data_IF_548143988818
#
_entry.id   IF_548143988818
#
_cell.length_a   1.000
_cell.length_b   1.000
_cell.length_c   1.000
_cell.angle_alpha   90.00
_cell.angle_beta   90.00
_cell.angle_gamma   90.00
#
_symmetry.space_group_name_H-M   'P 1'
#
loop_
_entity.id
_entity.type
_entity.pdbx_description
1 polymer ?
#
# COMPACT_ATOMS: atom_id res chain seq x y z
N UNK A 1 -10.03 33.86 -28.77
CA UNK A 1 -8.60 33.56 -28.53
C UNK A 1 -7.92 34.34 -26.91
N UNK A 2 -7.82 33.57 -26.18
CA UNK A 2 -7.28 34.59 -24.94
C UNK A 2 -6.21 34.74 -25.05
N UNK A 3 -5.51 36.35 -24.66
CA UNK A 3 -3.95 36.66 -24.70
C UNK A 3 -3.22 36.17 -24.00
N UNK A 4 -2.07 35.78 -24.54
CA UNK A 4 -1.15 34.75 -24.08
C UNK A 4 -0.14 35.21 -23.33
N UNK A 5 -0.26 36.26 -22.37
CA UNK A 5 -0.12 36.80 -20.92
C UNK A 5 -0.90 36.04 -19.73
N UNK A 6 -2.73 36.14 -20.53
CA UNK A 6 -3.23 35.35 -19.36
C UNK A 6 -3.02 34.20 -18.87
N UNK A 7 -2.81 33.54 -20.20
CA UNK A 7 -2.48 31.75 -19.61
C UNK A 7 -0.96 31.88 -19.15
N UNK A 8 -0.47 32.42 -19.64
CA UNK A 8 1.10 32.25 -18.78
C UNK A 8 0.95 32.46 -16.91
N UNK A 9 0.22 33.70 -16.66
CA UNK A 9 0.17 33.73 -14.98
C UNK A 9 -0.77 32.74 -14.62
N UNK A 10 -2.03 32.62 -15.15
CA UNK A 10 -2.71 31.17 -14.74
C UNK A 10 -1.75 29.97 -14.71
N UNK A 11 -0.86 29.51 -15.23
CA UNK A 11 0.08 28.32 -15.54
C UNK A 11 1.02 28.36 -13.92
N UNK A 12 1.76 29.68 -14.25
CA UNK A 12 2.50 30.16 -12.95
C UNK A 12 1.89 30.08 -11.67
N UNK A 13 0.71 30.45 -11.68
CA UNK A 13 -0.09 30.43 -10.43
C UNK A 13 -0.58 28.82 -9.59
N UNK A 14 -0.89 27.74 -11.20
CA UNK A 14 -1.42 26.28 -10.62
C UNK A 14 0.03 25.76 -10.26
N UNK A 15 1.32 25.64 -11.00
CA UNK A 15 2.64 25.90 -10.73
C UNK A 15 3.12 25.74 -9.19
N UNK A 16 2.88 27.06 -8.77
CA UNK A 16 3.30 27.31 -7.66
C UNK A 16 2.08 27.06 -6.43
N UNK A 17 0.90 26.36 -6.72
CA UNK A 17 -0.33 25.50 -5.94
C UNK A 17 -0.17 24.48 -5.24
N UNK A 18 0.94 23.30 -7.17
CA UNK A 18 1.20 22.32 -7.19
C UNK A 18 2.74 22.06 -6.24
N UNK A 19 3.55 23.27 -6.37
CA UNK A 19 4.90 22.59 -5.48
C UNK A 19 4.72 22.75 -4.13
N UNK A 20 3.45 24.48 -3.54
CA UNK A 20 3.11 24.29 -2.65
C UNK A 20 3.08 23.07 -1.59
N UNK A 21 1.52 22.34 -2.29
CA UNK A 21 0.71 21.43 -2.08
C UNK A 21 1.99 20.25 -2.00
N UNK A 22 3.19 19.79 -2.50
CA UNK A 22 4.15 18.88 -2.58
C UNK A 22 4.72 19.09 -1.75
N UNK A 23 5.49 20.26 -1.33
CA UNK A 23 6.23 20.22 -0.18
C UNK A 23 5.81 19.99 0.94
N UNK A 24 4.40 20.36 1.43
CA UNK A 24 3.24 20.31 1.97
C UNK A 24 2.93 18.78 2.48
N UNK A 25 2.96 17.78 1.19
CA UNK A 25 3.01 16.40 1.15
C UNK A 25 4.19 16.25 1.82
N UNK A 26 5.34 16.55 1.58
CA UNK A 26 6.82 15.63 2.13
C UNK A 26 6.87 16.21 3.67
N UNK A 27 5.76 17.31 4.05
CA UNK A 27 6.02 17.32 5.55
C UNK A 27 4.93 16.94 6.50
N UNK A 28 4.14 16.25 5.67
CA UNK A 28 3.19 15.57 6.82
C UNK A 28 3.36 13.91 6.39
N UNK A 29 3.89 13.85 5.60
CA UNK A 29 4.39 12.29 5.57
C UNK A 29 5.56 12.16 4.70
N UNK A 30 6.51 12.25 5.87
CA UNK A 30 8.01 12.11 6.27
C UNK A 30 8.81 10.83 5.24
N UNK A 31 7.89 9.86 5.52
CA UNK A 31 7.70 8.57 4.58
C UNK A 31 8.18 8.15 3.22
N UNK A 32 7.47 10.16 2.57
CA UNK A 32 6.98 9.75 0.86
C UNK A 32 9.01 10.35 0.71
N UNK A 33 9.71 11.35 1.35
CA UNK A 33 10.76 11.54 0.96
C UNK A 33 11.67 10.43 0.39
N UNK A 34 11.50 9.01 1.12
CA UNK A 34 12.38 7.63 0.98
C UNK A 34 12.53 7.94 -0.65
N UNK A 35 11.44 7.69 -1.38
CA UNK A 35 10.83 7.34 -2.53
C UNK A 35 11.89 8.17 -3.48
N UNK A 36 12.70 9.40 -3.00
CA UNK A 36 13.69 10.21 -3.49
C UNK A 36 15.12 10.19 -3.28
N UNK A 37 15.45 9.30 -2.26
CA UNK A 37 16.55 9.15 -1.62
C UNK A 37 16.77 10.31 -0.55
N UNK A 38 15.83 11.07 -0.22
CA UNK A 38 16.00 12.13 0.88
C UNK A 38 15.71 11.45 2.27
N UNK A 39 16.93 11.41 2.66
CA UNK A 39 17.42 10.95 3.73
C UNK A 39 17.03 11.91 5.21
N UNK A 40 16.12 13.08 4.87
CA UNK A 40 15.80 13.99 6.06
C UNK A 40 14.85 13.52 6.77
N UNK A 41 13.89 12.60 6.17
CA UNK A 41 12.68 11.95 6.76
C UNK A 41 12.75 10.77 7.37
N UNK A 42 13.86 10.33 7.36
CA UNK A 42 14.51 8.39 7.94
C UNK A 42 14.15 8.65 9.41
N UNK A 43 13.84 9.29 10.44
CA UNK A 43 14.12 9.17 11.73
C UNK A 43 12.48 9.84 12.52
N UNK A 44 11.14 10.00 11.24
CA UNK A 44 10.43 10.33 11.37
C UNK A 44 9.14 9.11 11.15
N UNK A 45 8.21 9.65 11.92
CA UNK A 45 6.94 8.73 11.49
C UNK A 45 6.19 10.13 11.01
N UNK A 46 5.10 9.57 9.88
CA UNK A 46 3.66 10.59 9.57
C UNK A 46 2.58 10.89 11.00
N UNK A 47 2.04 11.50 11.84
CA UNK A 47 1.91 11.91 12.47
C UNK A 47 0.41 11.48 12.07
N UNK A 48 -0.29 10.73 13.30
CA UNK A 48 -1.57 10.02 13.04
C UNK A 48 -2.30 9.80 14.10
N UNK A 49 -2.13 10.92 15.06
CA UNK A 49 -3.35 11.70 15.50
C UNK A 49 -4.20 12.72 14.92
N UNK A 50 -5.33 12.94 16.40
CA UNK A 50 -6.74 13.03 15.22
C UNK A 50 -6.51 14.43 15.45
N UNK A 51 -5.71 15.10 15.64
CA UNK A 51 -5.45 16.57 15.51
C UNK A 51 -4.67 17.01 14.09
N UNK A 52 -3.71 15.94 13.64
CA UNK A 52 -2.82 15.74 12.31
C UNK A 52 -3.99 15.72 11.53
N UNK A 53 -4.78 14.58 11.36
CA UNK A 53 -6.27 14.46 10.21
C UNK A 53 -6.71 15.82 10.21
N UNK A 54 -7.28 16.04 11.52
CA UNK A 54 -8.19 17.54 11.35
C UNK A 54 -7.03 18.78 10.57
N UNK A 55 -6.07 18.51 11.21
CA UNK A 55 -4.85 19.81 9.99
C UNK A 55 -5.14 19.40 8.91
N UNK A 56 -4.37 18.19 8.43
CA UNK A 56 -4.46 18.24 6.80
C UNK A 56 -5.91 18.12 6.41
N UNK A 57 -6.80 17.98 7.19
CA UNK A 57 -8.51 18.40 6.57
C UNK A 57 -8.67 19.84 5.85
N UNK A 58 -7.98 20.76 7.07
CA UNK A 58 -8.29 22.16 6.95
C UNK A 58 -7.33 22.57 5.78
N UNK A 59 -6.21 22.60 5.27
CA UNK A 59 -4.87 22.94 4.76
C UNK A 59 -5.11 22.05 3.67
N UNK A 60 -5.97 20.90 3.28
CA UNK A 60 -6.43 20.57 2.04
C UNK A 60 -7.71 21.33 1.42
N UNK A 61 -8.55 22.12 2.33
CA UNK A 61 -9.20 22.78 2.31
C UNK A 61 -8.85 24.50 1.79
N UNK A 62 -7.49 24.74 2.07
CA UNK A 62 -6.60 25.98 1.45
C UNK A 62 -6.53 25.50 0.77
N UNK A 63 -6.02 24.45 -0.20
CA UNK A 63 -5.13 24.24 -1.48
C UNK A 63 -6.15 23.99 -2.52
N UNK A 64 -7.81 23.73 -2.02
CA UNK A 64 -8.57 23.34 -2.70
C UNK A 64 -9.20 24.86 -3.28
N UNK A 65 -9.63 26.01 -2.28
CA UNK A 65 -9.83 27.00 -2.14
C UNK A 65 -8.33 27.67 -3.18
N UNK A 66 -7.90 28.02 -3.31
CA UNK A 66 -6.50 28.09 -4.36
C UNK A 66 -6.85 27.64 -5.81
N UNK A 67 -6.86 26.02 -5.87
CA UNK A 67 -7.19 26.27 -7.22
C UNK A 67 -8.75 26.30 -7.90
N UNK A 68 -9.66 26.74 -7.02
CA UNK A 68 -10.79 27.25 -7.48
C UNK A 68 -10.48 28.63 -7.75
N UNK A 69 -9.62 29.23 -7.51
CA UNK A 69 -9.28 30.63 -8.10
C UNK A 69 -8.72 30.68 -9.39
N UNK A 70 -8.80 29.78 -9.95
CA UNK A 70 -7.97 29.27 -11.55
C UNK A 70 -9.06 28.79 -12.17
N UNK A 71 -9.36 29.65 -13.16
CA UNK A 71 -10.06 29.56 -14.27
C UNK A 71 -9.83 28.28 -15.11
N UNK A 72 -10.14 27.58 -15.16
CA UNK A 72 -9.93 26.08 -16.24
C UNK A 72 -9.97 26.31 -17.77
N UNK A 73 -10.82 27.44 -18.49
CA UNK A 73 -10.71 27.97 -19.34
C UNK A 73 -9.03 28.59 -19.75
N UNK A 74 -8.04 29.16 -18.65
CA UNK A 74 -7.41 30.11 -18.61
C UNK A 74 -5.85 29.40 -19.44
N UNK A 75 -6.37 28.17 -18.88
CA UNK A 75 -5.28 26.89 -19.00
C UNK A 75 -5.11 26.03 -20.27
N UNK A 76 -3.60 25.69 -20.72
CA UNK A 76 -3.71 25.05 -21.98
C UNK A 76 -4.04 23.43 -21.52
N UNK A 77 -3.74 22.63 -21.92
CA UNK A 77 -4.45 21.22 -22.21
C UNK A 77 -3.80 20.35 -20.80
N UNK A 78 -2.61 20.34 -20.73
CA UNK A 78 -1.56 19.49 -19.89
C UNK A 78 -2.01 20.15 -18.35
N UNK A 79 -2.02 21.69 -18.17
CA UNK A 79 -1.68 22.11 -17.10
C UNK A 79 -3.63 21.99 -16.78
N UNK A 80 -4.52 22.33 -17.24
CA UNK A 80 -5.78 21.73 -16.90
C UNK A 80 -5.49 20.48 -16.58
N UNK A 81 -5.40 19.43 -16.47
CA UNK A 81 -4.98 18.13 -16.49
C UNK A 81 -5.16 18.12 -14.82
N UNK A 82 -3.77 18.53 -14.98
CA UNK A 82 -2.87 18.34 -13.57
C UNK A 82 -3.62 19.14 -12.26
N UNK A 83 -4.47 20.52 -12.82
CA UNK A 83 -5.46 21.33 -11.82
C UNK A 83 -6.33 20.09 -11.58
N UNK A 84 -6.97 19.53 -12.73
CA UNK A 84 -7.85 18.78 -12.14
C UNK A 84 -8.14 17.61 -11.52
N UNK A 85 -6.75 16.52 -11.79
CA UNK A 85 -6.23 15.84 -10.75
C UNK A 85 -5.76 16.13 -9.36
N UNK A 86 -5.14 17.58 -9.50
CA UNK A 86 -4.87 17.45 -8.00
C UNK A 86 -6.39 18.15 -7.18
N UNK A 87 -7.14 18.81 -7.59
CA UNK A 87 -8.63 18.96 -7.28
C UNK A 87 -9.47 17.38 -6.79
N UNK A 88 -9.39 16.78 -7.92
CA UNK A 88 -10.04 15.21 -7.38
C UNK A 88 -9.43 14.97 -6.01
N UNK A 89 -8.36 14.84 -6.39
CA UNK A 89 -7.55 14.03 -5.26
C UNK A 89 -7.28 15.16 -4.11
N UNK A 90 -7.52 16.07 -3.75
CA UNK A 90 -8.15 16.65 -2.62
C UNK A 90 -9.08 16.61 -2.07
N UNK A 91 -10.27 16.68 -2.91
CA UNK A 91 -11.35 16.66 -2.49
C UNK A 91 -12.09 15.12 -2.17
N UNK A 92 -11.79 14.27 -2.97
CA UNK A 92 -11.62 12.41 -2.62
C UNK A 92 -10.61 12.48 -1.23
N UNK A 93 -9.67 13.11 -1.38
CA UNK A 93 -8.71 13.34 0.92
C UNK A 93 -9.83 13.23 2.04
N UNK A 94 -10.20 14.57 1.69
CA UNK A 94 -11.17 15.58 2.33
C UNK A 94 -12.67 14.55 2.53
N UNK A 95 -13.26 14.20 1.59
CA UNK A 95 -14.35 13.49 1.82
C UNK A 95 -14.18 12.05 2.45
N UNK A 96 -12.87 11.35 2.40
CA UNK A 96 -13.07 10.22 2.85
C UNK A 96 -12.95 10.47 4.69
N UNK A 97 -12.39 11.73 4.79
CA UNK A 97 -12.23 12.34 6.47
C UNK A 97 -13.62 12.58 6.71
N UNK A 98 -14.51 13.38 6.07
CA UNK A 98 -15.97 13.43 6.42
C UNK A 98 -16.56 12.43 6.56
N UNK A 99 -16.73 11.18 5.62
CA UNK A 99 -17.02 10.29 5.85
C UNK A 99 -16.42 9.22 7.40
N UNK A 100 -15.50 9.76 7.85
CA UNK A 100 -14.80 8.99 9.05
C UNK A 100 -14.38 7.85 8.66
N UNK A 101 -13.74 7.60 7.42
CA UNK A 101 -13.33 6.85 6.90
C UNK A 101 -11.35 6.35 7.65
N UNK A 102 -10.86 7.60 8.35
CA UNK A 102 -9.94 7.85 9.18
C UNK A 102 -9.80 6.85 10.63
N UNK A 103 -11.27 6.94 10.99
CA UNK A 103 -11.30 6.47 12.28
C UNK A 103 -11.29 4.44 11.61
N UNK A 104 -11.26 3.85 10.73
CA UNK A 104 -11.35 2.59 10.15
C UNK A 104 -9.77 1.79 9.94
N UNK A 105 -9.04 2.59 10.24
CA UNK A 105 -7.79 2.90 9.53
C UNK A 105 -6.74 1.06 9.86
N UNK A 106 -7.20 0.15 11.21
CA UNK A 106 -7.13 -1.04 11.34
C UNK A 106 -7.27 -2.12 10.86
N UNK A 107 -6.83 -2.59 10.10
CA UNK A 107 -6.76 -4.31 9.43
C UNK A 107 -6.11 -5.12 9.04
N UNK A 108 -5.97 -6.24 9.04
CA UNK A 108 -5.15 -7.70 8.71
C UNK A 108 -3.88 -7.25 8.15
N UNK A 109 -3.95 -5.88 7.21
CA UNK A 109 -2.53 -5.56 6.08
C UNK A 109 -2.62 -4.47 6.48
N UNK A 110 -2.93 -3.34 7.44
CA UNK A 110 -2.52 -2.51 7.83
C UNK A 110 -2.46 -1.94 9.42
N UNK A 111 -2.00 -1.76 9.62
CA UNK A 111 -1.73 -1.19 11.03
C UNK A 111 -0.39 -1.23 11.74
N UNK A 112 -0.28 -0.66 12.93
CA UNK A 112 1.15 -0.66 13.77
C UNK A 112 1.99 -1.94 13.75
N UNK A 113 1.25 -3.13 14.25
CA UNK A 113 1.55 -4.51 13.63
C UNK A 113 2.54 -4.98 12.49
N UNK A 114 2.53 -3.97 11.08
CA UNK A 114 3.50 -4.19 10.16
C UNK A 114 4.48 -2.85 10.34
N UNK A 115 4.70 -2.13 10.85
CA UNK A 115 5.52 -1.07 11.08
C UNK A 115 6.98 -0.92 11.25
N UNK A 116 7.40 -2.30 11.42
CA UNK A 116 8.65 -3.04 11.91
C UNK A 116 9.25 -3.24 10.36
N UNK A 117 8.23 -3.09 8.98
CA UNK A 117 8.68 -3.42 7.85
C UNK A 117 9.54 -2.35 7.17
N UNK A 118 9.17 -1.12 7.69
CA UNK A 118 9.54 0.06 6.86
C UNK A 118 11.00 -0.37 7.04
N UNK A 119 11.76 -0.81 7.91
CA UNK A 119 13.22 -1.19 7.89
C UNK A 119 13.48 -1.62 6.45
N UNK A 120 12.81 -2.42 5.47
CA UNK A 120 13.42 -2.58 4.08
C UNK A 120 13.28 -1.80 3.29
N UNK A 121 12.56 -0.56 3.40
CA UNK A 121 12.99 0.75 2.79
C UNK A 121 14.00 1.85 3.50
N UNK A 122 14.89 1.67 4.45
CA UNK A 122 15.30 2.57 4.97
C UNK A 122 16.94 1.70 4.40
N UNK A 123 17.97 3.05 4.23
CA UNK A 123 19.31 2.42 3.97
C UNK A 123 19.96 2.44 4.93
N UNK A 124 19.73 1.24 5.06
CA UNK A 124 21.11 0.66 6.66
C UNK A 124 22.39 0.46 6.33
N UNK A 125 23.17 1.50 5.54
CA UNK A 125 24.42 1.92 5.56
C UNK A 125 25.53 2.75 6.45
N UNK A 126 24.79 3.81 7.06
CA UNK A 126 25.62 4.76 7.88
C UNK A 126 25.00 4.87 9.11
N UNK A 127 25.89 5.33 10.32
CA UNK A 127 25.73 5.19 11.16
C UNK A 127 24.57 5.99 11.69
N UNK A 128 24.24 7.07 10.93
CA UNK A 128 22.80 8.16 11.14
C UNK A 128 22.05 7.46 10.74
N UNK A 129 22.13 6.24 9.66
CA UNK A 129 20.33 5.73 9.61
C UNK A 129 20.45 4.73 10.48
N UNK A 130 21.22 4.14 11.35
CA UNK A 130 20.99 3.47 12.43
C UNK A 130 20.46 4.30 13.92
N UNK A 131 20.83 5.34 13.92
CA UNK A 131 20.10 6.72 14.62
C UNK A 131 19.05 6.96 14.19
N UNK A 132 18.52 7.01 12.99
CA UNK A 132 17.41 7.29 12.90
C UNK A 132 16.96 6.44 13.02
N UNK A 133 16.62 5.05 12.86
CA UNK A 133 16.10 3.95 12.65
C UNK A 133 15.60 3.81 14.78
N UNK A 134 16.69 4.11 15.52
CA UNK A 134 16.88 4.17 16.79
C UNK A 134 15.23 5.55 17.22
N UNK A 135 15.43 6.73 16.64
CA UNK A 135 14.58 7.52 16.70
C UNK A 135 13.27 7.04 16.25
N UNK A 136 12.87 6.68 15.60
CA UNK A 136 11.55 5.99 14.74
C UNK A 136 11.43 5.05 15.90
N UNK A 137 12.15 3.95 17.05
CA UNK A 137 11.63 3.23 17.84
C UNK A 137 10.93 3.41 18.86
N UNK A 138 11.64 5.03 19.54
CA UNK A 138 11.68 5.99 20.70
C UNK A 138 10.05 6.65 20.59
N UNK A 139 9.93 6.84 19.28
CA UNK A 139 8.47 7.42 18.68
C UNK A 139 7.28 6.49 18.62
N UNK A 140 7.32 5.09 18.45
CA UNK A 140 6.48 4.12 18.52
C UNK A 140 5.68 4.36 19.71
N UNK A 141 5.83 4.47 21.05
CA UNK A 141 4.90 4.21 21.85
C UNK A 141 4.08 5.48 21.90
N UNK A 142 4.48 6.87 21.63
CA UNK A 142 3.64 8.02 21.36
C UNK A 142 2.57 7.40 20.01
N UNK A 143 3.34 7.08 19.14
CA UNK A 143 2.23 6.55 17.60
C UNK A 143 1.12 5.49 17.52
N UNK A 144 1.89 4.57 18.90
CA UNK A 144 0.81 3.38 19.15
C UNK A 144 -0.35 3.93 20.34
N UNK A 145 -0.22 5.02 20.91
CA UNK A 145 -1.52 5.59 21.77
C UNK A 145 -2.15 6.38 20.96
N UNK A 146 -1.66 7.35 19.90
CA UNK A 146 -2.13 8.31 18.97
C UNK A 146 -3.07 7.34 18.00
N UNK A 147 -2.91 6.17 17.58
CA UNK A 147 -3.63 5.46 17.00
C UNK A 147 -4.46 4.43 17.78
N UNK A 148 -4.60 4.25 19.03
CA UNK A 148 -5.28 3.76 19.98
C UNK A 148 -6.44 4.86 20.12
N UNK A 149 -6.42 6.39 20.16
CA UNK A 149 -6.62 7.36 20.25
C UNK A 149 -7.52 7.87 18.90
N UNK A 150 -7.21 7.47 17.82
CA UNK A 150 -8.53 6.77 16.81
C UNK A 150 -9.47 6.07 16.81
N UNK A 151 -8.79 4.75 16.97
CA UNK A 151 -9.81 4.02 17.26
C UNK A 151 -10.59 3.68 18.23
N UNK A 152 -10.59 4.73 19.14
CA UNK A 152 -11.24 5.06 20.01
C UNK A 152 -12.53 5.93 19.77
N UNK A 153 -11.94 7.07 19.61
CA UNK A 153 -13.04 7.82 18.68
C UNK A 153 -13.79 7.49 18.12
N UNK A 154 -13.56 5.80 17.02
CA UNK A 154 -13.98 5.29 16.06
C UNK A 154 -15.38 4.14 16.94
N UNK A 155 -14.58 3.93 17.77
CA UNK A 155 -15.59 3.22 18.99
C UNK A 155 -16.50 4.70 18.90
N UNK A 156 -16.51 5.62 19.75
CA UNK A 156 -17.61 6.48 20.13
C UNK A 156 -18.51 6.92 19.09
N UNK A 157 -17.89 7.04 17.96
CA UNK A 157 -18.35 7.54 16.54
C UNK A 157 -19.64 6.53 15.60
N UNK A 158 -19.57 5.17 16.47
CA UNK A 158 -19.92 4.14 16.21
C UNK A 158 -19.41 3.37 14.66
N UNK A 159 -18.11 3.98 14.01
CA UNK A 159 -17.25 3.87 12.78
C UNK A 159 -15.54 3.17 13.19
N UNK A 160 -16.42 1.65 13.50
CA UNK A 160 -15.21 0.59 13.65
C UNK A 160 -14.99 0.24 12.75
N UNK A 161 -14.09 -0.81 12.59
CA UNK A 161 -13.79 -1.78 11.46
C UNK A 161 -14.95 -3.07 11.65
N UNK A 162 -14.77 -4.16 10.39
CA UNK A 162 -15.61 -5.42 10.88
C UNK A 162 -14.68 -6.30 11.55
N UNK A 163 -15.76 -7.35 12.64
CA UNK A 163 -15.44 -8.24 13.47
C UNK A 163 -14.55 -9.04 13.00
N UNK A 164 -15.06 -9.14 11.73
CA UNK A 164 -14.48 -10.21 10.83
C UNK A 164 -12.57 -10.12 10.27
N UNK A 165 -12.93 -8.83 9.84
CA UNK A 165 -11.81 -8.78 9.76
C UNK A 165 -10.49 -8.06 11.16
N UNK A 166 -10.80 -7.63 11.92
CA UNK A 166 -10.33 -7.60 13.23
C UNK A 166 -9.86 -8.71 13.85
N UNK A 167 -10.52 -9.41 13.83
CA UNK A 167 -10.63 -10.99 14.45
C UNK A 167 -8.60 -11.45 14.30
N UNK A 168 -8.07 -11.19 13.41
CA UNK A 168 -6.95 -11.69 13.59
C UNK A 168 -5.54 -10.93 13.95
N UNK A 169 -6.11 -9.91 14.03
CA UNK A 169 -5.11 -8.28 14.40
C UNK A 169 -4.38 -8.89 15.89
N UNK A 170 -5.30 -8.80 16.61
CA UNK A 170 -4.23 -9.48 17.95
C UNK A 170 -3.70 -10.48 18.22
N UNK A 171 -3.64 -11.29 17.15
CA UNK A 171 -3.01 -12.50 17.32
C UNK A 171 -1.39 -11.95 16.56
N UNK A 172 -1.62 -11.02 15.62
CA UNK A 172 -0.61 -10.43 14.67
C UNK A 172 0.06 -9.28 16.20
N UNK A 173 -0.22 -8.80 16.72
CA UNK A 173 0.56 -7.77 17.64
C UNK A 173 1.21 -9.20 18.60
N UNK A 174 0.41 -9.96 18.83
CA UNK A 174 1.12 -11.28 19.93
C UNK A 174 2.02 -11.38 19.74
N UNK A 175 2.27 -11.77 17.97
CA UNK A 175 3.56 -12.31 17.73
C UNK A 175 4.71 -11.33 17.80
N UNK A 176 4.68 -10.04 17.95
CA UNK A 176 5.38 -8.81 18.20
C UNK A 176 6.24 -8.97 19.60
N UNK A 177 5.35 -9.82 20.44
CA UNK A 177 5.60 -9.57 22.01
C UNK A 177 6.87 -10.61 22.22
N UNK A 178 6.86 -12.09 21.35
CA UNK A 178 6.89 -13.40 21.38
C UNK A 178 8.47 -13.48 21.61
N UNK A 179 8.96 -13.93 22.18
CA UNK A 179 10.57 -14.17 22.46
C UNK A 179 11.39 -12.91 23.10
N UNK A 180 13.16 -12.61 22.80
CA UNK A 180 13.39 -11.80 23.43
C UNK A 180 13.47 -10.62 22.18
N UNK A 181 14.09 -9.35 22.81
CA UNK A 181 14.27 -8.70 21.94
C UNK A 181 14.76 -8.47 20.63
N UNK A 182 15.65 -9.52 21.21
CA UNK A 182 16.64 -9.20 19.91
C UNK A 182 15.85 -10.87 18.78
N UNK A 183 14.64 -10.89 19.20
CA UNK A 183 13.85 -11.89 18.34
C UNK A 183 12.51 -10.98 17.50
N UNK A 184 12.65 -10.05 18.31
CA UNK A 184 12.12 -8.78 17.79
C UNK A 184 12.03 -8.33 16.13
N UNK A 185 10.99 -8.46 15.31
CA UNK A 185 11.25 -7.97 13.98
C UNK A 185 11.55 -6.71 13.56
N UNK A 186 11.55 -5.63 14.66
CA UNK A 186 12.01 -4.24 15.06
C UNK A 186 13.33 -4.09 15.28
N UNK A 187 13.78 -5.65 15.57
CA UNK A 187 15.65 -5.64 15.87
C UNK A 187 16.48 -5.76 14.56
N UNK A 188 15.94 -6.15 14.01
CA UNK A 188 16.10 -6.77 12.52
C UNK A 188 17.40 -6.29 11.83
N UNK A 189 17.19 -4.86 11.92
CA UNK A 189 18.45 -4.10 11.33
C UNK A 189 20.02 -4.33 12.51
N UNK A 190 19.75 -4.32 13.19
CA UNK A 190 20.83 -4.47 14.41
C UNK A 190 21.39 -6.13 14.72
N UNK A 191 20.97 -7.16 13.69
CA UNK A 191 21.11 -8.82 13.67
C UNK A 191 22.07 -8.59 12.96
N UNK A 192 22.76 -8.05 12.16
CA UNK A 192 23.66 -7.83 11.40
C UNK A 192 23.76 -6.39 10.68
N UNK A 193 25.05 -5.94 11.72
CA UNK A 193 25.75 -4.02 11.40
C UNK A 193 27.08 -4.23 10.25
N UNK A 194 26.99 -3.67 9.76
CA UNK A 194 27.83 -3.28 8.42
C UNK A 194 29.20 -3.72 9.24
N UNK A 195 30.35 -4.33 8.35
CA UNK A 195 31.49 -4.84 8.48
C UNK A 195 32.33 -3.74 8.78
N UNK A 196 32.37 -2.43 8.61
CA UNK A 196 32.80 -1.39 8.88
C UNK A 196 32.65 -0.62 9.96
N UNK A 197 31.62 -0.94 10.71
CA UNK A 197 31.51 -0.44 12.49
C UNK A 197 32.20 -0.44 13.21
N UNK A 198 32.87 0.00 13.96
CA UNK A 198 33.85 0.01 15.28
C UNK A 198 33.07 -1.10 16.23
N UNK A 199 33.53 -1.80 16.73
CA UNK A 199 32.83 -3.40 18.35
C UNK A 199 32.30 -2.04 19.23
N UNK A 200 32.84 -1.06 19.50
CA UNK A 200 32.67 -0.64 20.20
C UNK A 200 30.77 0.26 19.83
N UNK A 201 30.88 0.86 18.42
CA UNK A 201 29.16 1.44 18.16
C UNK A 201 28.47 0.18 17.91
N UNK A 202 28.95 -0.77 17.61
CA UNK A 202 27.94 -2.18 17.22
C UNK A 202 27.42 -2.67 18.88
N UNK A 203 27.99 -2.50 19.40
CA UNK A 203 27.49 -3.17 21.29
C UNK A 203 26.82 -1.80 21.34
N UNK A 204 26.93 -0.08 21.28
CA UNK A 204 26.10 0.33 22.23
C UNK A 204 24.66 0.68 20.78
N UNK A 205 24.49 0.54 19.63
CA UNK A 205 23.64 0.26 19.03
C UNK A 205 22.92 -0.80 19.43
N UNK A 206 22.98 -1.81 19.34
CA UNK A 206 22.32 -2.94 19.85
C UNK A 206 22.06 -3.21 21.24
N UNK A 207 22.69 -2.47 22.30
CA UNK A 207 22.36 -2.40 24.03
C UNK A 207 20.91 -1.40 23.65
N UNK A 208 21.53 -0.05 22.67
CA UNK A 208 20.11 0.42 22.86
C UNK A 208 18.36 0.34 22.06
N UNK A 209 18.92 -0.44 21.42
CA UNK A 209 17.82 -1.07 20.70
C UNK A 209 17.18 -2.02 21.75
N UNK A 210 17.97 -3.11 21.99
CA UNK A 210 17.41 -3.92 23.09
C UNK A 210 16.72 -3.71 24.25
N UNK A 211 17.34 -2.26 25.09
CA UNK A 211 16.86 -1.39 25.64
C UNK A 211 15.54 -0.74 25.52
N UNK A 212 15.25 0.17 23.96
CA UNK A 212 14.12 0.67 23.74
C UNK A 212 12.93 -0.35 23.84
N UNK A 213 13.25 -1.38 22.92
CA UNK A 213 11.91 -2.54 22.44
C UNK A 213 11.56 -3.07 23.99
N UNK A 214 12.00 -3.61 24.92
CA UNK A 214 11.82 -4.25 26.21
C UNK A 214 11.24 -3.15 26.86
N UNK A 215 12.13 -1.88 27.16
CA UNK A 215 11.28 -1.02 28.24
C UNK A 215 10.42 0.18 27.82
N UNK A 216 10.46 0.63 26.23
CA UNK A 216 9.74 1.03 25.57
C UNK A 216 8.35 0.84 24.53
N UNK A 217 9.10 -0.02 23.82
CA UNK A 217 8.26 -0.64 22.79
C UNK A 217 6.83 -2.08 23.20
N UNK A 218 7.52 -2.95 23.39
CA UNK A 218 6.69 -3.86 23.87
C UNK A 218 5.65 -3.80 25.41
N UNK A 219 6.13 -2.90 26.28
CA UNK A 219 5.04 -2.12 27.04
C UNK A 219 3.67 -1.68 26.33
N UNK A 220 4.13 -0.83 25.11
CA UNK A 220 3.65 0.10 24.70
C UNK A 220 2.53 -1.01 24.13
N UNK A 221 3.05 -2.00 22.84
CA UNK A 221 2.38 -2.97 22.40
C UNK A 221 1.73 -3.58 22.86
N UNK A 222 1.99 -3.92 24.04
CA UNK A 222 0.73 -5.64 25.05
C UNK A 222 -0.52 -3.96 25.62
N UNK A 223 -0.22 -2.66 25.51
CA UNK A 223 -1.46 -2.25 26.20
C UNK A 223 -1.98 -2.11 24.77
N UNK A 224 -1.61 -2.09 23.38
CA UNK A 224 -2.56 -2.08 22.42
C UNK A 224 -3.27 -3.07 22.29
N UNK A 225 -2.25 -4.22 22.78
CA UNK A 225 -3.19 -5.58 22.41
C UNK A 225 -4.36 -5.74 23.40
N UNK A 226 -3.89 -5.12 24.98
CA UNK A 226 -5.07 -4.94 25.81
C UNK A 226 -6.59 -4.54 25.22
N UNK A 227 -5.75 -3.24 25.01
CA UNK A 227 -7.17 -2.31 24.03
C UNK A 227 -7.94 -3.29 23.09
N UNK A 228 -7.47 -3.83 21.64
CA UNK A 228 -8.20 -3.93 20.93
C UNK A 228 -8.79 -5.61 21.22
N UNK A 229 -8.62 -6.50 22.48
CA UNK A 229 -8.97 -7.62 22.99
C UNK A 229 -10.22 -7.38 24.26
N UNK A 230 -10.22 -5.94 24.49
CA UNK A 230 -10.92 -6.16 25.84
C UNK A 230 -11.61 -4.79 25.35
N UNK A 231 -11.57 -3.63 24.70
CA UNK A 231 -12.53 -2.14 24.27
C UNK A 231 -12.79 -2.48 22.66
N UNK A 232 -11.98 -2.46 21.62
CA UNK A 232 -12.15 -2.33 20.57
C UNK A 232 -12.99 -3.80 19.52
N UNK A 233 -12.66 -4.94 19.87
CA UNK A 233 -13.48 -6.34 18.98
C UNK A 233 -14.85 -6.46 20.24
N UNK A 234 -15.06 -5.74 21.15
CA UNK A 234 -16.34 -6.06 21.29
C UNK A 234 -17.18 -5.20 20.38
N UNK A 235 -16.69 -3.65 19.96
CA UNK A 235 -17.32 -2.96 19.98
C UNK A 235 -17.27 -3.14 18.06
N UNK A 236 -16.74 -3.89 17.66
CA UNK A 236 -16.23 -4.17 16.46
C UNK A 236 -17.88 -4.39 15.47
N UNK A 237 -17.97 -3.97 14.36
CA UNK A 237 -19.58 -3.58 13.49
C UNK A 237 -19.20 -4.94 13.33
N UNK A 238 -20.73 -5.29 12.29
CA UNK A 238 -21.02 -6.31 11.89
C UNK A 238 -20.54 -5.84 9.76
N UNK A 239 -20.34 -7.29 9.27
CA UNK A 239 -19.23 -7.16 8.37
C UNK A 239 -20.24 -6.19 7.22
N UNK A 240 -19.80 -5.34 6.22
CA UNK A 240 -20.13 -4.27 5.25
C UNK A 240 -20.33 -2.89 5.35
N UNK A 241 -20.26 -2.31 4.93
CA UNK A 241 -19.60 -0.51 5.25
C UNK A 241 -21.46 -0.16 4.96
N UNK A 242 -22.25 -0.79 5.08
CA UNK A 242 -24.04 -0.34 4.90
C UNK A 242 -23.90 -0.64 6.43
N UNK A 243 -23.15 -0.93 8.06
CA UNK A 243 -23.31 -1.28 8.82
C UNK A 243 -22.80 0.24 9.68
N UNK A 244 -21.83 1.20 8.78
CA UNK A 244 -21.91 2.44 9.32
C UNK A 244 -23.12 3.49 9.10
N UNK A 245 -23.02 4.61 10.31
CA UNK A 245 -23.64 5.78 10.08
C UNK A 245 -23.66 6.23 8.74
N UNK A 246 -24.48 5.99 8.19
CA UNK A 246 -24.71 6.91 6.57
C UNK A 246 -23.76 6.01 5.81
N UNK A 247 -23.49 4.61 6.01
CA UNK A 247 -22.74 3.91 4.90
C UNK A 247 -23.30 3.50 4.05
N UNK A 248 -24.60 3.44 3.15
CA UNK A 248 -24.94 3.33 2.05
C UNK A 248 -24.60 4.73 1.23
N UNK A 249 -24.07 5.77 1.66
CA UNK A 249 -23.98 7.20 1.35
C UNK A 249 -22.19 7.15 0.87
N UNK A 250 -21.75 6.69 2.07
CA UNK A 250 -20.20 6.16 2.42
C UNK A 250 -19.96 5.19 0.62
N UNK A 251 -20.72 4.42 0.54
CA UNK A 251 -20.71 3.68 -0.24
C UNK A 251 -20.73 3.61 -1.78
N UNK A 252 -21.65 4.81 -2.09
CA UNK A 252 -21.90 5.44 -3.09
C UNK A 252 -21.01 6.42 -3.24
N UNK A 253 -20.00 7.06 -2.73
CA UNK A 253 -19.04 7.78 -2.66
C UNK A 253 -17.63 7.28 -2.99
N UNK A 254 -17.57 5.82 -2.30
CA UNK A 254 -16.78 4.79 -2.89
C UNK A 254 -16.38 4.22 -4.22
N UNK A 255 -18.06 3.77 -4.36
CA UNK A 255 -17.96 3.54 -5.92
C UNK A 255 -17.50 4.67 -7.07
N UNK A 256 -18.21 5.81 -6.76
CA UNK A 256 -17.65 7.24 -8.04
C UNK A 256 -16.11 6.91 -7.51
N UNK A 257 -15.89 7.13 -6.54
CA UNK A 257 -13.85 7.08 -6.39
C UNK A 257 -13.59 6.11 -7.19
N UNK A 258 -13.78 4.59 -7.18
CA UNK A 258 -13.00 3.77 -7.65
C UNK A 258 -13.61 3.31 -9.41
N UNK A 259 -14.43 3.86 -9.71
CA UNK A 259 -15.39 3.53 -11.00
C UNK A 259 -14.84 4.37 -12.13
N UNK A 260 -14.73 5.79 -11.18
CA UNK A 260 -14.33 6.84 -11.80
C UNK A 260 -16.14 7.56 -12.81
N UNK A 261 -17.29 6.22 -12.49
CA UNK A 261 -18.30 6.79 -13.13
C UNK A 261 -19.52 7.37 -12.01
N UNK A 262 -20.63 7.96 -12.96
CA UNK A 262 -21.67 7.90 -11.92
C UNK A 262 -22.87 6.77 -11.76
N UNK A 263 -22.22 5.84 -11.95
CA UNK A 263 -23.56 4.13 -11.83
C UNK A 263 -23.51 3.87 -10.53
N UNK A 264 -24.71 3.94 -10.39
CA UNK A 264 -25.54 3.64 -8.70
C UNK A 264 -24.65 2.18 -8.05
N UNK A 265 -24.42 1.91 -7.07
CA UNK A 265 -24.30 0.60 -6.49
C UNK A 265 -25.24 -0.83 -7.47
N UNK A 266 -26.05 -0.44 -7.56
CA UNK A 266 -27.69 -1.34 -7.86
C UNK A 266 -27.02 -1.79 -9.36
N UNK A 267 -26.81 -0.60 -10.21
CA UNK A 267 -26.38 -0.72 -11.99
C UNK A 267 -25.49 -1.85 -11.92
N UNK A 268 -23.92 -1.59 -10.64
CA UNK A 268 -22.56 -2.16 -10.85
C UNK A 268 -23.43 -3.81 -10.47
N UNK A 269 -23.76 -3.70 -9.13
CA UNK A 269 -24.14 -5.14 -8.77
C UNK A 269 -25.14 -6.24 -9.82
N UNK A 270 -25.90 -5.30 -11.08
CA UNK A 270 -26.26 -5.85 -12.37
C UNK A 270 -25.57 -6.16 -13.03
N UNK A 271 -24.96 -5.46 -13.60
CA UNK A 271 -23.72 -5.84 -14.20
C UNK A 271 -22.78 -6.91 -14.02
N UNK A 272 -22.23 -6.71 -12.56
CA UNK A 272 -21.80 -8.06 -12.25
C UNK A 272 -22.28 -9.20 -12.30
N UNK A 273 -23.94 -9.60 -11.94
CA UNK A 273 -24.64 -10.94 -12.28
C UNK A 273 -24.26 -11.16 -13.22
N UNK A 274 -24.60 -10.58 -14.79
CA UNK A 274 -24.05 -10.50 -16.09
C UNK A 274 -22.65 -11.46 -16.24
N UNK A 275 -21.63 -10.40 -16.05
CA UNK A 275 -20.61 -11.06 -16.38
C UNK A 275 -20.38 -11.91 -15.39
N UNK A 276 -20.86 -12.75 -14.23
CA UNK A 276 -20.54 -13.93 -13.62
C UNK A 276 -21.11 -14.70 -14.62
N UNK A 277 -22.56 -14.74 -15.23
CA UNK A 277 -23.03 -15.40 -16.19
C UNK A 277 -22.31 -15.82 -17.67
N UNK A 278 -21.79 -14.67 -18.16
CA UNK A 278 -21.06 -14.53 -19.02
C UNK A 278 -19.68 -15.38 -18.86
N UNK A 279 -18.68 -15.35 -17.80
CA UNK A 279 -17.39 -15.80 -17.29
C UNK A 279 -17.70 -17.34 -17.16
N UNK A 280 -19.23 -17.84 -16.52
CA UNK A 280 -19.40 -18.98 -16.28
C UNK A 280 -19.60 -20.25 -17.97
N UNK A 281 -19.57 -19.62 -18.87
CA UNK A 281 -20.08 -19.70 -20.09
C UNK A 281 -19.32 -20.43 -21.01
N UNK A 282 -18.02 -19.05 -20.88
CA UNK A 282 -16.79 -19.22 -20.78
C UNK A 282 -15.82 -20.84 -20.42
N UNK A 283 -16.21 -20.33 -19.57
CA UNK A 283 -15.40 -21.68 -18.38
C UNK A 283 -16.20 -22.50 -18.90
N UNK A 284 -17.30 -23.19 -19.18
CA UNK A 284 -17.79 -24.31 -19.77
C UNK A 284 -17.05 -24.46 -20.71
N UNK A 285 -17.25 -23.79 -21.90
CA UNK A 285 -16.18 -24.04 -22.70
C UNK A 285 -15.00 -24.17 -22.90
N UNK A 286 -14.07 -23.78 -21.81
CA UNK A 286 -12.73 -23.96 -21.89
C UNK A 286 -12.66 -25.41 -21.32
N UNK A 287 -13.39 -26.14 -20.28
CA UNK A 287 -13.59 -27.25 -20.04
C UNK A 287 -13.89 -28.56 -20.89
N UNK A 288 -14.33 -27.94 -21.90
CA UNK A 288 -14.87 -28.84 -23.21
C UNK A 288 -13.83 -28.68 -24.44
N UNK A 289 -13.25 -27.50 -24.12
CA UNK A 289 -12.06 -27.45 -25.28
C UNK A 289 -11.01 -28.29 -25.02
N UNK A 290 -10.54 -28.51 -23.03
CA UNK A 290 -9.06 -28.87 -22.80
C UNK A 290 -9.88 -30.51 -22.67
N UNK A 291 -10.94 -31.10 -22.96
CA UNK A 291 -11.42 -32.80 -22.91
C UNK A 291 -11.26 -32.64 -21.27
N UNK A 292 -12.17 -32.44 -20.52
CA UNK A 292 -12.04 -32.43 -19.16
C UNK A 292 -13.66 -33.18 -18.83
N UNK A 293 -13.91 -34.69 -18.37
CA UNK A 293 -15.23 -35.29 -17.91
C UNK A 293 -15.23 -35.03 -16.61
N UNK A 294 -16.22 -34.31 -16.90
CA UNK A 294 -17.57 -33.80 -15.38
C UNK A 294 -17.47 -32.84 -15.44
N UNK A 295 -18.32 -31.88 -14.84
CA UNK A 295 -18.57 -30.33 -14.58
C UNK A 295 -17.82 -29.64 -14.25
N UNK A 296 -18.32 -28.20 -14.03
CA UNK A 296 -17.77 -27.27 -13.30
C UNK A 296 -16.70 -27.29 -12.32
N UNK A 297 -17.98 -28.28 -11.23
CA UNK A 297 -17.52 -28.58 -9.40
C UNK A 297 -16.14 -29.49 -9.85
N UNK A 298 -16.30 -30.81 -10.15
CA UNK A 298 -15.34 -31.44 -10.72
C UNK A 298 -13.79 -30.86 -11.35
N UNK A 299 -14.19 -30.02 -12.19
CA UNK A 299 -13.27 -29.41 -12.57
C UNK A 299 -12.07 -28.58 -11.92
N UNK A 300 -13.02 -27.54 -11.05
CA UNK A 300 -12.06 -27.10 -10.12
C UNK A 300 -11.63 -27.91 -8.74
N UNK A 301 -11.95 -28.61 -8.93
CA UNK A 301 -11.50 -29.82 -7.82
C UNK A 301 -10.33 -30.99 -8.50
N UNK A 302 -10.50 -30.69 -9.68
CA UNK A 302 -9.42 -31.11 -10.62
C UNK A 302 -7.76 -30.13 -10.40
N UNK A 303 -8.21 -28.97 -10.63
CA UNK A 303 -7.31 -27.89 -10.67
C UNK A 303 -6.53 -27.45 -9.24
N UNK A 304 -7.40 -28.16 -8.33
CA UNK A 304 -7.34 -27.71 -6.90
C UNK A 304 -6.35 -28.88 -6.66
N UNK A 305 -6.35 -29.91 -6.87
CA UNK A 305 -6.22 -31.42 -6.08
C UNK A 305 -5.07 -31.84 -6.63
N UNK A 306 -4.90 -31.77 -8.69
CA UNK A 306 -3.66 -32.68 -8.91
C UNK A 306 -2.53 -31.97 -8.58
N UNK A 307 -1.18 -32.79 -8.21
CA UNK A 307 -0.43 -31.87 -8.03
C UNK A 307 0.65 -31.73 -9.23
N UNK A 308 0.60 -31.72 -10.40
CA UNK A 308 0.66 -31.08 -11.56
C UNK A 308 0.84 -29.90 -11.67
N UNK A 309 0.15 -29.54 -10.81
CA UNK A 309 -0.47 -28.19 -10.93
C UNK A 309 0.51 -27.26 -10.08
N UNK A 310 1.32 -28.06 -9.02
CA UNK A 310 1.88 -27.34 -7.64
C UNK A 310 3.17 -27.56 -7.83
N UNK A 311 4.21 -27.01 -6.52
CA UNK A 311 5.46 -27.54 -6.68
C UNK A 311 5.39 -27.61 -5.56
N UNK A 312 6.53 -28.88 -5.28
CA UNK A 312 6.70 -29.34 -4.07
C UNK A 312 7.05 -28.85 -2.92
N UNK A 313 8.14 -27.55 -3.19
CA UNK A 313 8.61 -26.55 -2.32
C UNK A 313 8.85 -25.57 -2.27
N UNK A 314 9.16 -24.85 -0.86
CA UNK A 314 8.50 -22.94 -1.67
C UNK A 314 9.85 -22.93 -2.69
N UNK A 315 11.00 -23.67 -2.55
CA UNK A 315 12.16 -22.98 -3.09
C UNK A 315 11.75 -23.49 -4.66
N UNK A 316 11.76 -24.08 -5.21
CA UNK A 316 10.97 -24.43 -6.83
C UNK A 316 9.88 -23.56 -7.20
N UNK A 317 8.92 -23.14 -6.27
CA UNK A 317 8.02 -22.22 -6.27
C UNK A 317 8.48 -20.90 -6.73
N UNK A 318 9.64 -20.30 -6.18
CA UNK A 318 10.29 -19.08 -6.41
C UNK A 318 10.98 -18.89 -7.35
N UNK A 319 11.72 -20.09 -8.27
CA UNK A 319 12.20 -20.56 -9.05
C UNK A 319 11.38 -20.49 -10.12
N UNK A 320 10.04 -20.47 -9.93
CA UNK A 320 9.33 -20.87 -11.31
C UNK A 320 9.04 -19.73 -11.13
N UNK A 321 8.82 -18.32 -10.54
CA UNK A 321 8.38 -17.26 -10.48
C UNK A 321 9.27 -16.64 -11.38
N UNK A 322 10.71 -16.98 -11.08
CA UNK A 322 11.80 -15.74 -11.55
C UNK A 322 11.79 -16.65 -12.83
N UNK A 323 12.05 -17.46 -13.05
CA UNK A 323 11.80 -18.22 -14.31
C UNK A 323 10.26 -17.96 -15.53
N UNK A 324 9.26 -17.52 -15.07
CA UNK A 324 8.55 -16.70 -15.66
C UNK A 324 8.77 -15.55 -15.96
N UNK A 325 9.18 -14.62 -14.96
CA UNK A 325 9.18 -13.33 -15.18
C UNK A 325 10.25 -12.86 -15.98
N UNK A 326 11.51 -14.08 -16.38
CA UNK A 326 12.85 -14.19 -16.97
C UNK A 326 12.45 -14.31 -18.58
N UNK A 327 10.90 -15.07 -18.56
CA UNK A 327 10.96 -15.43 -20.12
C UNK A 327 9.58 -14.24 -20.75
N UNK A 328 9.31 -13.38 -19.83
CA UNK A 328 8.50 -11.81 -20.26
C UNK A 328 9.57 -11.16 -20.83
N UNK A 329 10.69 -11.03 -20.19
CA UNK A 329 11.54 -9.70 -20.65
C UNK A 329 11.71 -9.71 -22.23
N UNK A 330 11.78 -10.59 -22.61
CA UNK A 330 12.51 -10.44 -24.34
C UNK A 330 11.48 -9.94 -24.89
N UNK A 331 10.00 -10.17 -24.21
CA UNK A 331 8.62 -9.74 -25.59
C UNK A 331 8.37 -8.71 -25.33
N UNK A 332 9.02 -7.89 -24.45
CA UNK A 332 8.57 -6.08 -24.23
C UNK A 332 9.05 -5.46 -25.28
N UNK A 333 10.00 -5.56 -25.72
CA UNK A 333 10.86 -4.67 -27.42
C UNK A 333 9.69 -5.01 -28.18
N UNK A 334 8.51 -5.60 -28.72
CA UNK A 334 7.57 -5.85 -29.66
C UNK A 334 6.13 -5.11 -29.51
N UNK A 335 6.17 -4.87 -28.00
CA UNK A 335 5.05 -3.81 -27.46
C UNK A 335 5.42 -2.88 -27.09
N UNK A 336 6.67 -2.47 -26.55
CA UNK A 336 6.47 -1.24 -25.64
C UNK A 336 7.84 -0.61 -26.66
N UNK A 337 7.94 0.77 -26.72
CA UNK A 337 8.94 1.67 -27.56
C UNK A 337 10.10 2.19 -26.89
N UNK A 338 9.34 1.95 -25.33
CA UNK A 338 10.52 2.55 -24.62
C UNK A 338 10.48 1.19 -23.39
N UNK A 339 11.64 1.02 -22.80
CA UNK A 339 11.55 0.10 -21.49
C UNK A 339 12.56 1.07 -20.13
N UNK A 340 12.16 1.04 -18.98
CA UNK A 340 12.51 1.34 -17.93
C UNK A 340 14.19 1.20 -17.71
N UNK A 341 14.63 1.86 -17.09
CA UNK A 341 16.22 1.87 -16.82
C UNK A 341 16.30 0.86 -15.82
N UNK A 342 15.47 1.33 -14.67
CA UNK A 342 15.26 0.34 -13.56
C UNK A 342 15.08 -1.08 -13.62
N UNK A 343 16.45 -2.10 -12.99
CA UNK A 343 15.93 -3.32 -13.09
C UNK A 343 14.65 -3.52 -11.76
N UNK A 344 14.13 -4.95 -11.73
CA UNK A 344 13.47 -5.98 -11.06
C UNK A 344 14.13 -6.94 -10.72
N UNK A 345 13.65 -7.32 -9.25
CA UNK A 345 13.99 -8.84 -8.92
C UNK A 345 12.97 -9.84 -8.51
N UNK A 346 12.73 -11.10 -8.40
CA UNK A 346 11.78 -11.67 -7.76
C UNK A 346 12.33 -12.07 -6.41
N UNK A 347 11.13 -12.29 -5.50
CA UNK A 347 11.55 -12.31 -3.68
C UNK A 347 10.41 -12.54 -3.01
N UNK A 348 10.95 -14.01 -1.91
CA UNK A 348 9.88 -14.46 -1.45
C UNK A 348 9.08 -13.01 -0.42
N UNK A 349 7.85 -13.47 0.16
CA UNK A 349 7.46 -12.25 0.90
C UNK A 349 7.54 -12.74 2.36
N UNK A 350 8.29 -11.57 3.14
CA UNK A 350 8.89 -12.33 4.77
C UNK A 350 7.48 -12.91 5.23
N UNK A 351 8.14 -14.70 5.92
CA UNK A 351 7.64 -15.36 6.54
C UNK A 351 6.31 -15.13 7.56
N UNK A 352 7.11 -14.04 8.10
CA UNK A 352 5.70 -13.34 9.44
C UNK A 352 4.70 -12.67 8.86
N UNK A 353 4.91 -12.48 7.50
CA UNK A 353 4.06 -11.71 6.55
C UNK A 353 3.04 -12.56 6.11
N UNK A 354 3.42 -13.44 5.39
CA UNK A 354 3.17 -14.73 4.57
C UNK A 354 1.62 -15.30 4.93
N UNK A 355 1.52 -15.42 5.79
CA UNK A 355 0.16 -16.27 6.30
C UNK A 355 -0.91 -15.74 6.16
N UNK A 356 -1.03 -14.23 6.35
CA UNK A 356 -2.07 -13.25 6.19
C UNK A 356 -2.29 -12.22 5.12
N UNK A 357 -1.04 -12.11 4.44
CA UNK A 357 -0.92 -11.24 2.90
C UNK A 357 -1.33 -11.83 1.73
N UNK A 358 -1.34 -11.47 0.78
CA UNK A 358 -1.85 -11.86 -0.77
C UNK A 358 -0.95 -12.41 -1.36
N UNK A 359 -1.18 -13.13 -2.69
CA UNK A 359 -0.32 -14.16 -3.27
C UNK A 359 1.04 -13.49 -3.60
N UNK A 360 0.45 -11.86 -3.85
CA UNK A 360 1.76 -11.57 -4.49
C UNK A 360 1.73 -9.77 -4.50
N UNK A 361 2.72 -9.19 -4.53
CA UNK A 361 2.74 -7.58 -4.60
C UNK A 361 4.42 -7.21 -5.25
N UNK A 362 4.37 -6.19 -5.90
CA UNK A 362 4.94 -5.59 -6.11
C UNK A 362 5.69 -3.87 -5.33
N UNK A 363 7.19 -3.72 -4.98
CA UNK A 363 7.68 -2.94 -4.53
C UNK A 363 8.37 -2.05 -5.66
N UNK A 364 8.30 -0.61 -6.05
CA UNK A 364 9.07 0.21 -6.42
C UNK A 364 10.41 0.33 -6.34
N UNK A 365 11.12 0.50 -7.14
CA UNK A 365 12.67 0.72 -7.29
C UNK A 365 12.96 2.43 -7.20
N UNK A 366 13.73 2.78 -6.13
CA UNK A 366 13.95 4.03 -5.67
C UNK A 366 14.58 4.69 -7.26
N UNK A 367 13.53 6.08 -6.82
CA UNK A 367 14.02 7.14 -8.14
C UNK A 367 15.83 7.13 -8.32
N UNK A 368 16.53 7.27 -7.41
CA UNK A 368 17.93 7.49 -7.15
C UNK A 368 19.00 5.93 -7.78
N UNK A 369 18.08 5.41 -7.58
CA UNK A 369 18.31 4.07 -8.19
C UNK A 369 19.53 2.80 -7.45
N UNK A 370 19.44 3.89 -5.90
CA UNK A 370 20.37 2.73 -4.87
C UNK A 370 19.25 1.43 -4.06
N UNK A 371 17.87 1.42 -4.85
CA UNK A 371 16.98 -0.15 -4.71
C UNK A 371 16.53 -0.05 -6.34
N UNK A 372 16.50 -1.20 -6.38
CA UNK A 372 15.71 -1.93 -7.85
C UNK A 372 14.13 -2.29 -7.38
N UNK A 373 13.64 -2.92 -8.48
CA UNK A 373 11.99 -3.08 -8.04
C UNK A 373 11.95 -4.25 -7.08
N UNK A 374 11.27 -4.42 -6.53
CA UNK A 374 10.76 -6.65 -6.01
C UNK A 374 9.90 -6.78 -6.52
N UNK A 375 9.59 -7.83 -7.12
CA UNK A 375 7.94 -8.66 -7.06
C UNK A 375 8.09 -9.57 -5.98
N UNK A 376 7.58 -9.56 -5.09
CA UNK A 376 7.24 -10.33 -3.99
C UNK A 376 6.00 -11.52 -4.28
N UNK A 377 6.70 -12.69 -3.65
CA UNK A 377 5.82 -13.69 -4.03
C UNK A 377 5.61 -14.55 -2.87
N UNK A 378 3.98 -14.85 -2.49
CA UNK A 378 3.82 -15.75 -0.95
C UNK A 378 4.50 -17.15 -1.29
N UNK A 379 5.53 -17.48 -0.52
CA UNK A 379 6.02 -19.14 -0.43
C UNK A 379 5.18 -20.21 0.47
N UNK A 380 4.80 -19.19 1.15
CA UNK A 380 3.69 -20.17 2.41
C UNK A 380 2.90 -20.50 1.90
N UNK A 381 2.58 -22.21 2.05
CA UNK A 381 1.68 -22.88 1.24
C UNK A 381 2.04 -23.52 -0.37
N UNK A 382 3.22 -23.69 -0.59
CA UNK A 382 3.29 -23.71 -2.05
C UNK A 382 1.53 -24.58 -2.71
N UNK A 383 1.31 -25.97 -2.10
CA UNK A 383 -0.02 -26.81 -2.34
C UNK A 383 -0.72 -25.84 -3.22
N UNK A 384 -1.25 -24.72 -2.65
CA UNK A 384 -2.57 -24.31 -2.77
C UNK A 384 -2.13 -22.80 -4.06
N UNK A 385 -0.42 -22.61 -4.38
CA UNK A 385 0.07 -21.68 -5.52
C UNK A 385 -0.24 -22.62 -7.08
N UNK A 386 -1.33 -22.55 -7.84
CA UNK A 386 -0.96 -23.57 -8.88
C UNK A 386 0.18 -22.43 -9.62
N UNK A 387 0.73 -23.44 -10.79
CA UNK A 387 1.66 -22.72 -11.57
C UNK A 387 1.01 -22.17 -13.01
N UNK A 388 -0.60 -22.44 -13.39
CA UNK A 388 -1.31 -21.80 -14.29
C UNK A 388 -1.82 -20.19 -13.70
N UNK A 389 -1.28 -19.72 -12.82
CA UNK A 389 -1.53 -18.32 -12.47
C UNK A 389 -0.48 -17.76 -12.62
N UNK A 390 0.76 -18.37 -12.07
CA UNK A 390 1.87 -17.45 -12.03
C UNK A 390 2.68 -16.54 -13.30
N UNK A 391 2.21 -16.93 -14.39
CA UNK A 391 2.27 -16.51 -15.57
C UNK A 391 0.96 -14.94 -15.46
N UNK A 392 0.35 -15.10 -15.45
CA UNK A 392 -0.47 -13.89 -15.29
C UNK A 392 -0.67 -12.93 -14.43
N UNK A 393 -0.09 -13.53 -12.90
CA UNK A 393 0.66 -12.96 -12.09
C UNK A 393 1.88 -12.14 -12.10
N UNK A 394 2.58 -13.05 -12.93
CA UNK A 394 4.20 -11.61 -13.34
C UNK A 394 3.91 -11.24 -14.54
N UNK A 395 3.04 -11.30 -15.18
CA UNK A 395 2.85 -10.15 -16.42
C UNK A 395 2.17 -8.77 -15.43
N UNK A 396 0.84 -9.41 -14.31
CA UNK A 396 0.66 -8.13 -13.53
C UNK A 396 1.64 -7.36 -12.36
N UNK A 397 2.33 -8.13 -11.70
CA UNK A 397 3.27 -7.28 -10.75
C UNK A 397 4.79 -7.20 -11.76
N UNK A 398 5.50 -7.80 -12.64
CA UNK A 398 6.47 -7.59 -13.29
C UNK A 398 6.62 -6.65 -14.45
N UNK A 399 6.25 -7.46 -15.19
CA UNK A 399 6.56 -6.50 -16.76
C UNK A 399 5.36 -7.74 -17.67
N UNK A 400 4.62 -6.81 -18.37
CA UNK A 400 4.40 -5.75 -18.57
C UNK A 400 4.07 -4.62 -17.40
N UNK A 401 3.62 -5.39 -16.47
CA UNK A 401 2.20 -4.95 -15.32
C UNK A 401 3.24 -4.03 -14.32
N UNK A 402 2.61 -3.85 -12.89
CA UNK A 402 4.06 -2.78 -12.14
C UNK A 402 4.93 -2.54 -12.19
N UNK A 403 5.91 -3.60 -12.68
CA UNK A 403 7.12 -2.70 -12.89
C UNK A 403 7.62 -1.94 -14.13
N UNK A 404 7.20 -2.35 -15.23
CA UNK A 404 7.34 -1.71 -16.44
C UNK A 404 6.09 0.15 -15.98
N UNK A 405 4.90 -0.06 -15.68
CA UNK A 405 4.24 1.30 -15.27
C UNK A 405 4.94 2.30 -14.34
N UNK A 406 5.38 1.69 -13.34
CA UNK A 406 5.35 2.37 -12.00
C UNK A 406 7.13 3.31 -12.78
N UNK A 407 7.94 2.54 -12.76
CA UNK A 407 9.37 2.63 -13.43
C UNK A 407 9.59 3.91 -14.80
N UNK A 408 8.38 3.54 -15.56
CA UNK A 408 8.77 4.39 -16.63
C UNK A 408 7.84 5.59 -16.41
N UNK A 409 6.58 5.92 -15.25
CA UNK A 409 5.86 6.75 -14.48
C UNK A 409 7.38 7.89 -13.58
N UNK A 410 8.14 6.84 -13.09
CA UNK A 410 9.14 7.54 -12.30
C UNK A 410 10.08 8.25 -13.07
N UNK A 411 10.39 8.19 -14.15
CA UNK A 411 11.17 8.74 -15.58
C UNK A 411 10.71 9.81 -16.36
N UNK A 412 9.20 9.92 -15.87
CA UNK A 412 9.00 11.15 -16.95
C UNK A 412 9.44 12.49 -16.22
N UNK A 413 9.80 13.57 -16.87
CA UNK A 413 10.60 14.35 -16.41
C UNK A 413 9.40 15.64 -16.45
N UNK A 414 8.65 16.01 -17.45
CA UNK A 414 7.33 16.70 -17.92
C UNK A 414 6.29 16.77 -16.53
N UNK A 415 6.29 15.79 -15.70
CA UNK A 415 4.69 15.98 -15.20
C UNK A 415 5.39 15.98 -13.71
N UNK A 416 4.41 17.02 -13.22
CA UNK A 416 4.64 17.55 -11.37
C UNK A 416 4.77 15.91 -10.72
N UNK A 417 5.20 16.15 -9.30
CA UNK A 417 5.65 14.69 -8.59
C UNK A 417 4.86 14.57 -8.84
N UNK A 418 3.27 15.13 -7.93
CA UNK A 418 2.17 14.14 -7.37
C UNK A 418 1.72 13.08 -8.39
N UNK A 419 2.16 13.49 -9.82
CA UNK A 419 1.27 12.39 -10.58
C UNK A 419 2.53 11.26 -11.05
N UNK A 420 3.90 11.85 -10.97
CA UNK A 420 5.17 10.70 -11.04
C UNK A 420 5.03 9.46 -9.96
N UNK A 421 4.49 9.93 -9.18
CA UNK A 421 4.74 8.91 -7.27
C UNK A 421 3.42 8.80 -7.11
N UNK A 422 2.41 8.80 -7.39
CA UNK A 422 0.79 8.25 -7.06
C UNK A 422 0.64 7.22 -7.48
N UNK A 423 0.85 6.36 -7.24
CA UNK A 423 -0.02 5.01 -7.38
C UNK A 423 -1.69 4.91 -7.54
N UNK A 424 -2.26 6.11 -7.03
CA UNK A 424 -3.80 6.28 -6.38
C UNK A 424 -4.66 6.24 -7.90
N UNK A 425 -3.62 6.66 -9.39
CA UNK A 425 -4.54 7.00 -10.11
C UNK A 425 -4.21 6.18 -11.41
N UNK A 426 -3.40 4.95 -10.92
CA UNK A 426 -2.45 4.19 -12.11
C UNK A 426 -3.14 2.52 -11.90
N UNK A 427 -2.79 1.95 -10.56
CA UNK A 427 -3.49 0.58 -10.20
C UNK A 427 -3.91 0.14 -9.26
N UNK A 428 -4.63 1.11 -8.07
CA UNK A 428 -5.46 0.90 -6.98
C UNK A 428 -6.96 0.58 -6.90
N UNK A 429 -7.14 0.12 -8.30
CA UNK A 429 -8.95 -0.85 -8.30
C UNK A 429 -8.86 -2.09 -7.60
N UNK A 430 -7.60 -2.57 -7.89
CA UNK A 430 -7.23 -4.38 -7.11
C UNK A 430 -7.14 -4.09 -5.66
N UNK A 431 -6.18 -3.53 -5.02
CA UNK A 431 -5.68 -3.38 -3.81
C UNK A 431 -6.77 -3.12 -2.68
N UNK A 432 -7.83 -2.44 -3.22
CA UNK A 432 -8.90 -2.36 -2.35
C UNK A 432 -10.62 -2.90 -2.26
N UNK A 433 -10.51 -3.79 -3.19
CA UNK A 433 -11.30 -4.65 -3.46
C UNK A 433 -11.47 -5.77 -2.56
N UNK A 434 -10.80 -6.19 -1.82
CA UNK A 434 -10.84 -7.10 -0.72
C UNK A 434 -11.34 -6.52 0.20
N UNK A 435 -12.58 -5.46 -0.04
CA UNK A 435 -13.16 -5.22 1.92
C UNK A 435 -14.22 -5.82 1.82
#
# INVERSE_FOLDING_TARGET
MMSAPATVASEESLQGVIEDHWQWVLQQYPERRLEYGDRSGNGQWTDNSLAAFQQRYRDEGAFVARLEQIEPATLGHDARINRNMLMRQLRESRRRFEDGLHLIALDMRSGPQHWHSMIDYLPMETEQDYLDWLSRLRALPDQLANYQGLLQKGITSNRTQAQIVMARVPAQVQILLEGSATDSPFYKAFSALPPHFEPDLKGQLQAEATRIIETELNPAFQELLSFLEETYLPAARAPGIGSLPGGKQVYSHLVQRFTTTDMTPDEIHEIGLQEVERIRREMEAVIAEVGFQGDMAAFNTFLRTDPQFYYDSPEALLEGYQAVSKRLDPGLVKLFGKLPRAPYGVRAIPDEEAPDTTTAYYMRPAIDGSRPGWYYVNLHRPEVRPKFEMEVLSVHESVPGHHLQISLAQELTGLPEFRRLSLIHISEPTRQATI
#
